data_IF_280210315846
#
_entry.id   IF_280210315846
#
_cell.length_a   1.000
_cell.length_b   1.000
_cell.length_c   1.000
_cell.angle_alpha   90.00
_cell.angle_beta   90.00
_cell.angle_gamma   90.00
#
_symmetry.space_group_name_H-M   'P 1'
#
loop_
_entity.id
_entity.type
_entity.pdbx_description
1 polymer ?
#
# COMPACT_ATOMS: atom_id res chain seq x y z
N UNK A 1 14.83 3.05 -9.99
CA UNK A 1 14.70 4.01 -8.80
C UNK A 1 16.44 3.91 -9.05
N UNK A 2 16.60 5.49 -9.99
CA UNK A 2 18.21 5.99 -9.68
C UNK A 2 18.10 6.87 -8.58
N UNK A 3 19.21 6.56 -7.80
CA UNK A 3 19.65 7.15 -6.05
C UNK A 3 20.55 8.82 -6.56
N UNK A 4 20.37 9.64 -5.94
CA UNK A 4 21.72 10.57 -6.72
C UNK A 4 22.25 11.19 -4.44
N UNK A 5 23.38 10.88 -4.82
CA UNK A 5 23.99 11.47 -3.50
C UNK A 5 24.55 12.96 -3.45
N UNK A 6 24.34 13.49 -2.22
CA UNK A 6 24.50 15.40 -2.73
C UNK A 6 25.24 15.34 -1.32
N UNK A 7 26.89 15.79 -1.43
CA UNK A 7 27.62 15.78 -0.49
C UNK A 7 26.91 16.85 0.01
N UNK A 8 27.11 17.73 -0.08
CA UNK A 8 26.91 19.71 0.33
C UNK A 8 25.44 19.33 1.00
N UNK A 9 24.52 18.78 0.94
CA UNK A 9 23.39 18.57 1.61
C UNK A 9 23.91 17.40 2.83
N UNK A 10 24.60 16.39 2.21
CA UNK A 10 25.22 15.51 3.92
C UNK A 10 25.91 16.45 4.64
N UNK A 11 26.68 17.23 4.50
CA UNK A 11 27.50 18.21 5.44
C UNK A 11 26.44 19.16 6.44
N UNK A 12 25.24 19.29 5.62
CA UNK A 12 24.40 20.46 6.31
C UNK A 12 23.30 20.13 7.08
N UNK A 13 23.43 18.49 7.31
CA UNK A 13 22.43 17.36 8.53
C UNK A 13 20.87 17.38 7.47
N UNK A 14 20.89 17.55 6.37
CA UNK A 14 19.71 16.93 5.22
C UNK A 14 19.77 15.44 5.01
N UNK A 15 18.70 14.83 4.35
CA UNK A 15 18.94 13.59 3.50
C UNK A 15 19.88 13.85 2.38
N UNK A 16 20.72 13.41 2.24
CA UNK A 16 22.25 13.40 1.77
C UNK A 16 21.53 12.24 0.26
N UNK A 17 20.27 11.74 0.44
CA UNK A 17 20.07 10.83 -0.96
C UNK A 17 18.67 11.56 -1.48
N UNK A 18 18.54 11.51 -2.33
CA UNK A 18 17.38 11.81 -3.48
C UNK A 18 16.84 11.09 -4.49
N UNK A 19 15.95 10.73 -4.97
CA UNK A 19 16.01 10.18 -6.38
C UNK A 19 15.92 11.16 -7.49
N UNK A 20 16.72 10.31 -8.38
CA UNK A 20 17.39 11.15 -9.70
C UNK A 20 16.22 11.11 -10.95
N UNK A 21 15.99 8.98 -10.58
CA UNK A 21 14.88 9.16 -11.76
C UNK A 21 14.21 7.89 -11.23
N UNK A 22 12.79 7.64 -11.55
CA UNK A 22 11.44 7.01 -11.02
C UNK A 22 11.38 6.44 -12.22
N UNK A 23 11.34 5.30 -13.13
CA UNK A 23 11.03 4.60 -14.44
C UNK A 23 9.81 3.86 -13.89
N UNK A 24 8.53 4.49 -14.41
CA UNK A 24 7.48 3.96 -14.08
C UNK A 24 7.48 2.70 -14.70
N UNK A 25 6.68 1.31 -14.11
CA UNK A 25 6.28 0.29 -14.49
C UNK A 25 5.45 0.48 -15.00
N UNK A 26 5.58 0.01 -16.63
CA UNK A 26 4.72 0.05 -17.52
C UNK A 26 4.04 -1.24 -17.19
N UNK A 27 2.58 -1.15 -17.17
CA UNK A 27 1.29 -2.56 -16.72
C UNK A 27 1.20 -2.96 -18.29
N UNK A 28 1.47 -4.13 -18.51
CA UNK A 28 1.09 -4.69 -19.60
C UNK A 28 -0.53 -4.99 -20.44
N UNK A 29 -1.43 -3.87 -19.60
CA UNK A 29 -2.42 -4.22 -19.49
C UNK A 29 -3.33 -2.90 -19.21
N UNK A 30 -3.82 -2.31 -20.47
CA UNK A 30 -4.39 -0.81 -20.06
C UNK A 30 -5.45 -0.90 -19.25
N UNK A 31 -6.15 -1.50 -18.89
CA UNK A 31 -7.50 -1.78 -18.34
C UNK A 31 -7.76 -2.30 -17.27
N UNK A 32 -6.29 -2.37 -16.32
CA UNK A 32 -6.40 -3.18 -15.44
C UNK A 32 -7.22 -2.57 -14.31
N UNK A 33 -7.49 -1.38 -13.85
CA UNK A 33 -7.65 -0.38 -13.12
C UNK A 33 -9.43 -0.61 -13.03
N UNK A 34 -9.98 -0.99 -14.46
CA UNK A 34 -11.37 -0.81 -14.39
C UNK A 34 -12.02 -2.87 -14.51
N UNK A 35 -10.50 -3.40 -14.62
CA UNK A 35 -10.81 -5.07 -13.84
C UNK A 35 -10.77 -5.48 -12.85
N UNK A 36 -10.36 -4.47 -11.77
CA UNK A 36 -10.03 -4.53 -10.48
C UNK A 36 -11.21 -3.72 -9.71
N UNK A 37 -11.66 -2.34 -10.07
CA UNK A 37 -13.00 -2.23 -9.97
C UNK A 37 -13.94 -3.03 -10.08
N UNK A 38 -14.70 -3.54 -10.89
CA UNK A 38 -15.51 -4.28 -11.12
C UNK A 38 -15.13 -5.78 -10.42
N UNK A 39 -14.49 -6.48 -10.34
CA UNK A 39 -13.92 -7.18 -9.54
C UNK A 39 -14.03 -7.18 -8.05
N UNK A 40 -13.67 -5.68 -7.83
CA UNK A 40 -14.50 -5.40 -6.13
C UNK A 40 -15.23 -5.65 -5.77
N UNK A 41 -16.81 -6.00 -6.32
CA UNK A 41 -18.12 -5.82 -6.40
C UNK A 41 -18.04 -7.72 -6.10
N UNK A 42 -17.42 -8.62 -6.56
CA UNK A 42 -17.41 -9.73 -6.17
C UNK A 42 -17.53 -9.98 -4.69
N UNK A 43 -16.58 -9.05 -3.89
CA UNK A 43 -16.11 -9.56 -2.63
C UNK A 43 -17.07 -9.32 -1.54
N UNK A 44 -17.33 -9.91 -1.15
CA UNK A 44 -18.73 -9.51 0.48
C UNK A 44 -17.90 -8.97 1.36
N UNK A 45 -18.25 -8.73 2.71
CA UNK A 45 -17.70 -7.48 3.67
C UNK A 45 -16.86 -8.57 4.18
N UNK A 46 -16.84 -9.94 4.37
CA UNK A 46 -15.73 -10.57 4.52
C UNK A 46 -14.31 -10.66 4.45
N UNK A 47 -14.49 -11.04 3.27
CA UNK A 47 -13.50 -11.27 2.31
C UNK A 47 -12.87 -9.71 2.15
N UNK A 48 -13.33 -8.44 2.04
CA UNK A 48 -13.02 -7.58 1.97
C UNK A 48 -11.70 -7.22 3.21
N UNK A 49 -12.79 -7.70 4.64
CA UNK A 49 -11.73 -7.29 5.88
C UNK A 49 -10.72 -8.32 5.67
N UNK A 50 -10.94 -9.62 5.40
CA UNK A 50 -9.43 -10.56 5.46
C UNK A 50 -8.70 -10.10 4.06
N UNK A 51 -8.73 -9.42 2.94
CA UNK A 51 -7.84 -9.23 2.49
C UNK A 51 -7.26 -7.69 2.81
N UNK A 52 -7.88 -6.96 3.52
CA UNK A 52 -7.68 -5.35 4.03
C UNK A 52 -6.18 -6.11 5.34
N UNK A 53 -6.45 -6.94 5.82
CA UNK A 53 -5.56 -7.56 7.11
C UNK A 53 -4.51 -8.28 6.82
N UNK A 54 -4.50 -9.50 5.09
CA UNK A 54 -3.64 -9.63 4.56
C UNK A 54 -2.39 -8.75 3.60
N UNK A 55 -3.15 -7.82 3.22
CA UNK A 55 -2.65 -6.31 2.66
C UNK A 55 -1.33 -5.82 3.40
N UNK A 56 -1.37 -5.54 4.73
CA UNK A 56 -0.65 -5.16 5.85
C UNK A 56 0.11 -6.40 6.51
N UNK A 57 0.19 -7.68 5.91
CA UNK A 57 1.21 -8.80 6.22
C UNK A 57 0.36 -9.93 7.38
N UNK A 58 -0.18 -9.80 7.62
CA UNK A 58 -1.31 -10.54 8.45
C UNK A 58 -1.76 -11.54 8.19
N UNK A 59 -1.49 -12.80 8.96
CA UNK A 59 -2.92 -13.98 8.38
C UNK A 59 -3.70 -14.07 8.93
N UNK A 60 -5.06 -13.42 8.19
CA UNK A 60 -6.57 -13.07 8.50
C UNK A 60 -6.87 -14.71 9.49
N UNK A 61 -6.60 -15.72 8.76
CA UNK A 61 -7.10 -17.20 9.32
C UNK A 61 -6.85 -16.86 11.02
N UNK A 62 -5.21 -17.14 11.42
CA UNK A 62 -4.61 -16.95 12.62
C UNK A 62 -5.42 -16.01 13.72
N UNK A 63 -6.97 -15.12 12.74
CA UNK A 63 -7.32 -13.94 14.09
C UNK A 63 -8.59 -14.28 14.53
N UNK A 64 -8.93 -13.96 15.41
CA UNK A 64 -10.12 -14.24 16.18
C UNK A 64 -10.99 -12.65 15.71
N UNK A 65 -12.27 -12.76 15.37
CA UNK A 65 -13.00 -11.31 14.67
C UNK A 65 -12.68 -10.12 15.13
N UNK A 66 -12.76 -10.02 16.62
CA UNK A 66 -12.23 -9.10 17.86
C UNK A 66 -11.18 -8.43 17.32
N UNK A 67 -10.04 -9.53 16.83
CA UNK A 67 -8.44 -9.26 16.79
C UNK A 67 -8.49 -8.73 15.40
N UNK A 68 -9.41 -8.29 14.54
CA UNK A 68 -9.57 -8.36 13.21
C UNK A 68 -9.92 -6.92 12.69
N UNK A 69 -11.11 -6.58 13.83
CA UNK A 69 -11.77 -5.28 13.71
C UNK A 69 -10.86 -4.14 14.61
N UNK A 70 -10.49 -4.90 15.73
CA UNK A 70 -8.80 -3.76 16.40
C UNK A 70 -7.96 -3.71 15.51
N UNK A 71 -7.49 -4.14 14.59
CA UNK A 71 -6.64 -3.81 13.76
C UNK A 71 -7.16 -2.93 12.51
N UNK A 72 -8.20 -3.45 12.05
CA UNK A 72 -9.38 -2.39 11.29
C UNK A 72 -9.07 -1.04 11.23
N UNK A 73 -9.45 -1.07 12.87
CA UNK A 73 -9.84 0.12 13.61
C UNK A 73 -8.37 1.11 13.61
N UNK A 74 -7.21 0.50 13.36
CA UNK A 74 -6.02 1.19 13.73
C UNK A 74 -5.68 1.36 12.06
N UNK A 75 -6.24 1.15 11.11
CA UNK A 75 -5.95 1.51 10.37
C UNK A 75 -7.21 2.59 9.47
N UNK A 76 -8.03 3.43 9.92
CA UNK A 76 -8.90 4.18 9.87
C UNK A 76 -8.00 5.58 9.62
N UNK A 77 -6.50 5.91 10.50
CA UNK A 77 -5.83 7.16 9.73
C UNK A 77 -5.25 7.03 8.96
N UNK A 78 -5.29 6.10 7.72
CA UNK A 78 -4.79 5.76 6.85
C UNK A 78 -5.16 5.87 5.53
N UNK A 79 -6.52 6.09 5.86
CA UNK A 79 -7.83 5.75 4.81
C UNK A 79 -7.81 7.32 3.80
N UNK A 80 -7.42 7.48 2.82
CA UNK A 80 -7.04 8.47 1.69
C UNK A 80 -8.39 8.51 0.84
N UNK A 81 -8.91 9.70 0.65
CA UNK A 81 -9.93 9.50 -0.50
C UNK A 81 -9.62 8.76 -1.49
N UNK A 82 -10.83 7.84 -1.93
CA UNK A 82 -10.08 7.08 -3.70
C UNK A 82 -11.39 8.07 -4.39
#
# INVERSE_FOLDING_TARGET
VTLEYDSVIAEEKGNAFGISELRPIQMSKRNVLDILAEARSNFSSEEWRDFLVRSIGLESNALSQRAKDAILLRMVPFVERN
#
